data_IF_682914404719
#
_entry.id   IF_682914404719
#
_cell.length_a   1.000
_cell.length_b   1.000
_cell.length_c   1.000
_cell.angle_alpha   90.00
_cell.angle_beta   90.00
_cell.angle_gamma   90.00
#
_symmetry.space_group_name_H-M   'P 1'
#
loop_
_entity.id
_entity.type
_entity.pdbx_description
1 polymer ?
#
# COMPACT_ATOMS: atom_id res chain seq x y z
N UNK A 1 49.16 -50.02 20.08
CA UNK A 1 49.02 -48.58 20.53
C UNK A 1 47.77 -48.22 19.38
N UNK A 2 46.84 -47.70 19.06
CA UNK A 2 46.29 -47.30 17.86
C UNK A 2 45.67 -45.70 18.49
N UNK A 3 46.42 -44.89 17.43
CA UNK A 3 46.18 -43.67 17.61
C UNK A 3 44.77 -43.69 16.54
N UNK A 4 43.44 -43.47 17.81
CA UNK A 4 42.23 -42.82 16.69
C UNK A 4 42.32 -40.96 16.69
N UNK A 5 42.59 -40.87 15.49
CA UNK A 5 42.15 -39.03 15.32
C UNK A 5 40.82 -39.28 14.99
N UNK A 6 40.07 -37.95 15.46
CA UNK A 6 39.09 -38.14 15.86
C UNK A 6 38.95 -36.58 15.11
N UNK A 7 38.29 -36.61 13.71
CA UNK A 7 37.82 -35.59 12.56
C UNK A 7 36.67 -35.17 13.24
N UNK A 8 36.68 -33.62 14.08
CA UNK A 8 35.54 -32.88 14.12
C UNK A 8 35.42 -32.75 12.93
N UNK A 9 34.20 -32.69 12.18
CA UNK A 9 33.22 -31.59 11.12
C UNK A 9 32.98 -30.33 11.90
N UNK A 10 32.85 -29.39 11.73
CA UNK A 10 32.30 -28.30 11.82
C UNK A 10 31.22 -28.47 10.88
N UNK A 11 29.95 -28.39 11.06
CA UNK A 11 28.52 -27.84 10.45
C UNK A 11 28.61 -26.46 10.32
N UNK A 12 28.87 -25.76 9.59
CA UNK A 12 28.72 -24.16 9.60
C UNK A 12 27.38 -24.26 9.16
N UNK A 13 26.56 -23.57 10.42
CA UNK A 13 25.38 -23.11 9.92
C UNK A 13 25.38 -21.73 9.05
N UNK A 14 25.49 -21.84 8.23
CA UNK A 14 25.05 -20.93 6.96
C UNK A 14 23.49 -19.89 7.24
N UNK A 15 23.08 -19.08 8.43
CA UNK A 15 22.56 -17.96 8.33
C UNK A 15 22.19 -17.50 6.86
N UNK A 16 21.01 -18.22 6.28
CA UNK A 16 20.66 -17.23 5.17
C UNK A 16 19.79 -16.08 6.09
N UNK A 17 20.80 -14.54 5.33
CA UNK A 17 20.57 -13.11 5.82
C UNK A 17 19.30 -13.15 4.43
N UNK A 18 18.35 -13.76 4.87
CA UNK A 18 16.70 -12.72 4.33
C UNK A 18 16.94 -11.41 3.67
N UNK A 19 17.32 -11.15 3.05
CA UNK A 19 17.30 -10.03 1.93
C UNK A 19 15.72 -9.51 2.13
N UNK A 20 15.66 -8.75 2.91
CA UNK A 20 14.30 -7.84 3.32
C UNK A 20 14.17 -6.72 2.18
N UNK A 21 14.62 -7.20 1.01
CA UNK A 21 13.92 -6.47 0.10
C UNK A 21 12.71 -6.32 -0.45
N UNK A 22 12.07 -5.97 0.10
CA UNK A 22 10.54 -5.22 -0.38
C UNK A 22 9.93 -5.92 -1.21
N UNK A 23 9.30 -7.24 -1.20
CA UNK A 23 8.46 -7.80 -1.70
C UNK A 23 7.24 -6.85 -2.14
N UNK A 24 6.96 -6.30 -3.50
CA UNK A 24 6.00 -5.59 -3.38
C UNK A 24 4.66 -6.51 -2.88
N UNK A 25 3.86 -5.87 -1.89
CA UNK A 25 2.68 -6.80 -1.98
C UNK A 25 1.55 -7.05 -3.05
N UNK A 26 1.69 -8.59 -3.16
CA UNK A 26 0.87 -9.23 -4.35
C UNK A 26 -0.45 -8.69 -4.10
N UNK A 27 -1.35 -8.20 -2.87
CA UNK A 27 -2.60 -8.03 -2.06
C UNK A 27 -2.26 -6.62 -1.11
N UNK A 28 -4.07 -6.29 -0.85
CA UNK A 28 -3.94 -5.60 0.11
C UNK A 28 -4.02 -6.36 1.36
N UNK A 29 -3.08 -6.02 2.56
CA UNK A 29 -3.71 -6.44 3.61
C UNK A 29 -5.18 -5.95 3.67
N UNK A 30 -5.46 -6.85 4.57
CA UNK A 30 -7.59 -6.90 5.28
C UNK A 30 -7.14 -5.62 6.08
N UNK A 31 -8.18 -4.48 6.82
CA UNK A 31 -8.60 -3.69 7.70
C UNK A 31 -8.30 -4.40 9.05
N UNK A 32 -7.82 -4.22 9.61
CA UNK A 32 -8.28 -4.34 11.36
C UNK A 32 -9.25 -4.07 11.23
N UNK A 33 -9.71 -4.42 12.73
CA UNK A 33 -10.93 -4.54 13.89
C UNK A 33 -11.45 -3.38 13.87
N UNK A 34 -10.30 -2.10 14.23
CA UNK A 34 -10.65 -0.93 14.26
C UNK A 34 -10.89 0.17 13.25
N UNK A 35 -11.98 1.05 13.51
CA UNK A 35 -12.97 1.53 12.03
C UNK A 35 -12.06 2.79 11.73
N UNK A 36 -10.72 2.40 11.95
CA UNK A 36 -9.58 3.53 11.37
C UNK A 36 -8.63 3.43 9.97
N UNK A 37 -9.62 2.07 9.22
CA UNK A 37 -9.37 1.63 8.07
C UNK A 37 -10.35 1.93 7.33
N UNK A 38 -9.79 1.86 5.47
CA UNK A 38 -10.96 2.00 4.40
C UNK A 38 -10.33 0.93 3.53
N UNK A 39 -10.94 0.52 2.65
CA UNK A 39 -10.43 -0.59 1.68
C UNK A 39 -11.64 -1.19 0.29
N UNK A 40 -11.17 -1.08 -1.02
CA UNK A 40 -11.93 -1.42 -1.84
C UNK A 40 -12.08 -3.35 -1.69
N UNK A 41 -11.19 -4.03 -1.19
CA UNK A 41 -11.33 -5.26 -0.27
C UNK A 41 -12.02 -5.71 0.66
N UNK A 42 -12.59 -4.32 1.42
CA UNK A 42 -13.19 -5.07 2.70
C UNK A 42 -15.14 -5.65 1.93
N UNK A 43 -14.98 -6.06 2.82
CA UNK A 43 -16.92 -7.11 2.84
C UNK A 43 -17.29 -6.32 4.03
N UNK A 44 -17.01 -5.42 4.77
CA UNK A 44 -17.44 -4.61 5.74
C UNK A 44 -18.30 -3.39 5.05
N UNK A 45 -19.35 -3.03 5.06
CA UNK A 45 -19.97 -2.08 4.33
C UNK A 45 -20.06 -0.61 4.85
N UNK A 46 -19.27 -0.79 6.03
CA UNK A 46 -18.82 0.41 6.65
C UNK A 46 -17.26 1.04 6.25
N UNK A 47 -16.37 0.31 6.10
CA UNK A 47 -15.09 0.27 5.41
C UNK A 47 -14.82 0.28 3.91
N UNK A 48 -15.64 -0.59 2.96
CA UNK A 48 -16.01 -0.43 1.90
C UNK A 48 -15.82 0.71 1.13
N UNK A 49 -15.00 0.75 0.22
CA UNK A 49 -14.90 1.78 -0.65
C UNK A 49 -15.07 1.19 -2.34
N UNK A 50 -15.11 2.01 -3.58
CA UNK A 50 -15.24 1.53 -4.63
C UNK A 50 -14.25 1.80 -4.80
N UNK A 51 -13.79 0.44 -6.26
CA UNK A 51 -12.10 0.67 -6.39
C UNK A 51 -12.02 2.03 -7.58
N UNK A 52 -10.79 2.05 -7.99
CA UNK A 52 -10.34 2.93 -9.49
C UNK A 52 -10.62 2.20 -10.87
N UNK A 53 -11.47 2.89 -11.72
CA UNK A 53 -10.53 2.29 -12.67
C UNK A 53 -10.05 2.77 -13.79
N UNK A 54 -9.52 1.73 -14.75
CA UNK A 54 -8.27 2.09 -15.76
C UNK A 54 -8.51 3.57 -16.13
N UNK A 55 -7.84 4.44 -16.98
CA UNK A 55 -8.26 5.69 -17.21
C UNK A 55 -7.41 5.25 -18.80
N UNK A 56 -6.90 4.56 -19.20
CA UNK A 56 -6.02 4.07 -21.18
C UNK A 56 -5.82 3.22 -20.39
N UNK A 57 -4.50 2.66 -19.63
CA UNK A 57 -3.66 1.43 -19.74
C UNK A 57 -3.63 1.86 -18.38
N UNK A 58 -2.90 0.22 -17.48
CA UNK A 58 -2.36 0.30 -15.88
C UNK A 58 -1.62 1.17 -15.81
N UNK A 59 -0.07 1.58 -16.77
CA UNK A 59 1.13 2.50 -16.17
C UNK A 59 0.49 3.73 -16.24
N UNK A 60 -0.52 4.01 -17.24
CA UNK A 60 -1.05 5.22 -17.03
C UNK A 60 -1.60 5.91 -16.20
N UNK A 61 -3.06 4.68 -15.57
CA UNK A 61 -3.37 5.11 -14.55
C UNK A 61 -2.34 5.05 -13.08
N UNK A 62 -1.58 4.36 -12.82
CA UNK A 62 -0.68 4.27 -12.16
C UNK A 62 0.34 5.96 -11.65
N UNK A 63 0.54 6.56 -13.23
CA UNK A 63 1.08 7.53 -13.16
C UNK A 63 0.74 8.74 -12.81
N UNK A 64 -0.59 8.54 -13.33
CA UNK A 64 -1.61 9.80 -12.88
C UNK A 64 -2.18 9.78 -11.27
N UNK A 65 -2.30 8.23 -10.76
CA UNK A 65 -2.38 8.51 -9.14
C UNK A 65 -1.39 8.66 -8.19
N UNK A 66 0.17 8.19 -9.10
CA UNK A 66 1.54 9.08 -8.55
C UNK A 66 1.82 10.88 -8.16
N UNK A 67 0.57 11.40 -9.58
CA UNK A 67 0.85 12.77 -9.56
C UNK A 67 0.05 13.54 -8.76
N UNK A 68 -0.88 12.85 -8.67
CA UNK A 68 -2.12 13.33 -7.53
C UNK A 68 -1.64 13.48 -6.47
N UNK A 69 -1.26 12.06 -5.49
CA UNK A 69 -0.81 12.02 -4.22
C UNK A 69 0.40 12.89 -4.03
N UNK A 70 1.49 12.74 -5.05
CA UNK A 70 2.57 13.70 -4.73
C UNK A 70 2.09 15.50 -4.79
N UNK A 71 1.06 15.81 -5.72
CA UNK A 71 0.54 17.17 -5.24
C UNK A 71 -0.29 17.24 -3.91
N UNK A 72 -0.32 16.56 -3.02
CA UNK A 72 -0.98 16.42 -1.82
C UNK A 72 -0.16 16.85 -0.47
N UNK A 73 -0.78 17.87 0.35
CA UNK A 73 0.32 18.26 1.03
C UNK A 73 0.24 17.21 2.19
N UNK A 74 1.84 17.07 2.62
CA UNK A 74 1.83 15.73 4.00
C UNK A 74 2.00 14.66 3.63
N UNK A 75 2.25 14.37 2.59
CA UNK A 75 2.18 12.82 1.71
C UNK A 75 3.64 12.79 1.40
N UNK A 76 3.86 11.13 1.54
CA UNK A 76 5.90 10.46 1.16
C UNK A 76 5.02 9.45 0.46
N UNK A 77 5.78 9.68 -0.86
CA UNK A 77 5.68 8.35 -1.23
C UNK A 77 6.69 7.34 -0.72
N UNK A 78 6.92 6.02 -0.25
CA UNK A 78 7.44 4.70 0.57
C UNK A 78 7.85 4.32 -0.38
N UNK A 79 7.01 3.96 -2.01
CA UNK A 79 7.91 2.85 -2.67
C UNK A 79 6.72 2.84 -3.76
N UNK A 80 7.08 2.43 -4.81
CA UNK A 80 6.49 2.30 -6.47
C UNK A 80 6.78 1.66 -6.89
N UNK A 81 6.33 1.08 -7.53
CA UNK A 81 6.43 -0.16 -8.84
C UNK A 81 5.07 0.28 -9.52
N UNK A 82 5.64 -0.79 -11.12
CA UNK A 82 4.30 -0.47 -11.83
C UNK A 82 2.65 -0.88 -11.43
N UNK A 83 3.00 -1.50 -10.40
CA UNK A 83 1.74 -2.57 -10.25
C UNK A 83 1.39 -2.23 -8.20
N UNK A 84 1.84 -1.11 -7.59
CA UNK A 84 2.26 -0.74 -6.59
C UNK A 84 2.53 0.82 -6.17
N UNK A 85 1.75 1.31 -5.14
CA UNK A 85 2.16 2.49 -4.88
C UNK A 85 1.67 2.31 -3.26
N UNK A 86 2.86 3.03 -2.50
CA UNK A 86 2.68 3.08 -0.87
C UNK A 86 2.92 4.82 -0.46
N UNK A 87 2.00 5.28 0.00
CA UNK A 87 1.76 6.31 0.50
C UNK A 87 1.95 6.47 1.72
N UNK A 88 2.70 7.11 2.50
CA UNK A 88 2.69 7.89 4.10
C UNK A 88 1.66 9.53 4.01
N UNK A 89 0.47 9.13 4.62
CA UNK A 89 -0.13 10.81 4.75
C UNK A 89 0.36 11.08 6.91
N UNK A 90 0.60 12.36 6.96
CA UNK A 90 1.09 12.23 8.50
C UNK A 90 0.16 13.52 8.58
N UNK A 91 -0.96 13.34 9.69
CA UNK A 91 -1.46 14.27 10.31
C UNK A 91 -0.90 15.55 10.69
N UNK A 92 -1.88 17.20 10.57
CA UNK A 92 -0.74 18.45 10.57
C UNK A 92 -0.69 18.90 12.16
N UNK A 93 -1.44 18.05 12.83
CA UNK A 93 -0.98 18.17 14.66
C UNK A 93 -0.61 17.33 15.48
N UNK A 94 -0.91 16.17 15.22
CA UNK A 94 -0.54 14.89 15.98
C UNK A 94 0.48 13.95 15.60
N UNK A 95 0.96 14.25 14.15
CA UNK A 95 1.65 13.55 13.09
C UNK A 95 1.62 12.11 13.18
N UNK A 96 0.58 11.88 13.33
CA UNK A 96 0.29 10.48 13.41
C UNK A 96 0.28 10.22 11.82
N UNK A 97 0.62 9.10 11.51
CA UNK A 97 0.90 8.57 9.80
C UNK A 97 -0.22 7.18 9.81
N UNK A 98 -0.76 7.44 8.11
CA UNK A 98 -1.71 6.81 7.93
C UNK A 98 -0.94 6.18 6.63
N UNK A 99 -1.43 4.72 6.43
CA UNK A 99 -0.46 3.97 5.10
C UNK A 99 -1.61 4.27 4.26
N UNK A 100 -1.34 4.35 2.68
CA UNK A 100 -2.09 4.12 1.49
C UNK A 100 -1.46 3.41 0.90
N UNK A 101 -2.03 2.47 0.31
CA UNK A 101 -1.81 1.22 -1.11
C UNK A 101 -2.12 1.27 -1.53
N UNK A 102 -1.82 1.42 -2.74
CA UNK A 102 -2.41 0.88 -4.00
C UNK A 102 -1.80 -0.42 -4.81
N UNK A 103 -2.91 -1.33 -5.28
CA UNK A 103 -2.91 -2.36 -5.85
C UNK A 103 -3.13 -2.32 -7.47
N UNK A 104 -2.47 -2.58 -8.27
CA UNK A 104 -2.97 -2.87 -9.77
C UNK A 104 -3.73 -4.08 -10.21
N UNK A 105 -4.99 -4.19 -10.60
CA UNK A 105 -5.24 -5.25 -11.00
C UNK A 105 -5.38 -5.78 -12.20
N UNK A 106 -4.73 -5.85 -12.77
CA UNK A 106 -4.71 -6.09 -14.51
C UNK A 106 -5.84 -6.83 -15.12
N UNK A 107 -6.00 -7.42 -14.17
CA UNK A 107 -7.37 -9.05 -14.76
C UNK A 107 -8.85 -8.08 -15.08
N UNK A 108 -8.74 -7.57 -13.99
CA UNK A 108 -10.07 -6.54 -14.02
C UNK A 108 -9.97 -5.08 -14.44
N UNK A 109 -8.84 -4.64 -14.85
CA UNK A 109 -8.66 -3.29 -15.16
C UNK A 109 -8.95 -2.23 -13.91
N UNK A 110 -8.80 -2.84 -12.58
CA UNK A 110 -8.88 -1.84 -11.60
C UNK A 110 -7.70 -1.54 -10.78
N UNK A 111 -7.57 -0.47 -9.74
CA UNK A 111 -7.06 0.29 -9.00
C UNK A 111 -7.56 -0.27 -7.50
N UNK A 112 -6.93 -1.41 -7.06
CA UNK A 112 -7.49 -1.18 -5.32
C UNK A 112 -6.85 -0.30 -4.72
N UNK A 113 -7.62 -0.31 -3.35
CA UNK A 113 -6.81 0.38 -2.61
C UNK A 113 -7.38 0.30 -1.17
N UNK A 114 -6.29 0.70 0.10
CA UNK A 114 -6.51 0.31 1.72
C UNK A 114 -5.96 1.66 1.94
N UNK A 115 -6.23 2.16 2.69
CA UNK A 115 -6.06 3.45 3.91
C UNK A 115 -6.37 3.05 5.71
N UNK A 116 -5.06 3.21 6.05
CA UNK A 116 -5.22 2.89 7.41
C UNK A 116 -4.59 3.66 8.06
N UNK A 117 -4.97 3.92 9.57
CA UNK A 117 -4.29 4.59 10.82
C UNK A 117 -3.09 3.40 11.37
N UNK A 118 -1.89 3.69 11.14
CA UNK A 118 -1.22 2.98 12.01
C UNK A 118 -1.37 2.85 13.87
N UNK A 119 -1.77 4.36 14.37
CA UNK A 119 -2.09 4.20 15.67
C UNK A 119 -3.43 4.80 15.64
N UNK A 120 -4.09 4.65 17.38
CA UNK A 120 -5.11 5.22 16.99
C UNK A 120 -6.39 4.42 16.62
N UNK A 121 -7.56 4.14 17.58
CA UNK A 121 -8.73 3.01 17.68
C UNK A 121 -9.65 4.05 16.40
N UNK A 122 -9.86 5.21 16.72
CA UNK A 122 -10.78 6.45 16.09
C UNK A 122 -10.06 7.14 14.73
N UNK A 123 -10.00 6.92 13.70
CA UNK A 123 -9.86 8.29 12.37
C UNK A 123 -10.60 9.28 12.20
N UNK A 124 -11.73 9.13 12.73
CA UNK A 124 -12.47 10.62 12.54
C UNK A 124 -13.28 10.37 11.18
N UNK A 125 -12.98 9.82 10.61
CA UNK A 125 -13.11 9.42 9.22
C UNK A 125 -12.25 9.94 8.14
N UNK A 126 -10.95 10.36 8.84
CA UNK A 126 -9.84 10.42 7.86
C UNK A 126 -9.19 10.16 6.27
N UNK A 127 -9.12 9.07 6.69
CA UNK A 127 -8.92 7.52 5.80
C UNK A 127 -9.82 7.65 4.38
N UNK A 128 -11.42 7.81 5.22
CA UNK A 128 -12.51 7.79 3.77
C UNK A 128 -12.42 9.34 3.33
N UNK A 129 -12.48 10.24 4.17
CA UNK A 129 -11.99 11.36 3.07
C UNK A 129 -11.14 11.91 2.19
N UNK A 130 -9.93 11.15 2.76
CA UNK A 130 -8.74 11.38 1.85
C UNK A 130 -8.75 10.44 0.62
N UNK A 131 -9.32 9.04 1.16
CA UNK A 131 -9.64 8.63 -0.36
C UNK A 131 -10.61 8.87 -1.42
N UNK A 132 -11.80 9.79 -0.44
CA UNK A 132 -12.61 10.23 -1.28
C UNK A 132 -12.29 11.50 -2.37
N UNK A 133 -11.36 12.01 -2.25
CA UNK A 133 -10.43 13.27 -2.34
C UNK A 133 -9.78 12.60 -3.54
N UNK A 134 -9.04 11.53 -3.41
CA UNK A 134 -7.95 11.10 -3.98
C UNK A 134 -9.05 10.37 -5.39
N UNK A 135 -9.84 9.32 -4.95
CA UNK A 135 -10.74 8.87 -5.88
C UNK A 135 -11.51 10.15 -7.24
N UNK A 136 -11.47 11.11 -6.18
CA UNK A 136 -12.80 12.32 -7.04
C UNK A 136 -11.72 13.34 -8.07
N UNK A 137 -10.32 13.66 -7.49
CA UNK A 137 -9.03 13.72 -8.72
C UNK A 137 -8.99 13.15 -9.72
N UNK A 138 -9.00 11.81 -9.18
CA UNK A 138 -8.60 10.81 -10.41
C UNK A 138 -9.18 10.32 -11.30
N UNK A 139 -10.86 10.47 -11.07
CA UNK A 139 -11.68 10.50 -12.21
C UNK A 139 -11.78 11.75 -13.19
N UNK A 140 -12.05 12.88 -12.35
CA UNK A 140 -11.87 14.29 -13.11
C UNK A 140 -10.94 13.84 -13.87
N UNK A 141 -9.63 13.58 -13.59
CA UNK A 141 -8.52 13.80 -14.62
C UNK A 141 -8.76 12.79 -15.60
N UNK A 142 -9.86 11.68 -15.76
CA UNK A 142 -9.98 10.72 -16.39
C UNK A 142 -10.94 11.59 -18.20
N UNK A 143 -11.88 12.48 -17.30
CA UNK A 143 -12.99 13.49 -18.12
C UNK A 143 -12.32 14.17 -19.02
N UNK A 144 -10.51 14.60 -19.04
CA UNK A 144 -10.16 15.84 -19.63
C UNK A 144 -9.08 15.17 -20.62
N UNK A 145 -10.00 14.91 -21.51
CA UNK A 145 -9.88 14.53 -23.21
C UNK A 145 -8.66 15.75 -23.32
N UNK A 146 -7.78 14.78 -23.74
CA UNK A 146 -6.57 15.40 -24.42
C UNK A 146 -6.41 16.40 -25.61
#
# INVERSE_FOLDING_TARGET
MALFLIVMSTVGCAGHAQDSRSATPADLAPCPDSPNCVSTKSKDPDRAMTPLPYIKSGKESMDRLLEIVRSMKRATIVSTTPSYLHVEFRSALFRFVDDVEFVLDDSARLIHFRSASRTGYYDFGVNRSRMKEISDRYLRSADKKD
#
